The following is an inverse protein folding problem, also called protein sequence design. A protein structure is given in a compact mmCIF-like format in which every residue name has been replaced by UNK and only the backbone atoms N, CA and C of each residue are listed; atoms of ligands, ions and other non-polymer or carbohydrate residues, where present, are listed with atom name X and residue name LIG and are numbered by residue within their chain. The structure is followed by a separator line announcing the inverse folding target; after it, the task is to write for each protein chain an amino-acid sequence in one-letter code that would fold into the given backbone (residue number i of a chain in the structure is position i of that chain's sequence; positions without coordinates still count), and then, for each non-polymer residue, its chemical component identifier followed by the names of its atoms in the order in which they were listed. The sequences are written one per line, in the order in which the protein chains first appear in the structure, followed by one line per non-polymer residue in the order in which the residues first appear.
data_IF_049948265079
#
_entry.id   IF_049948265079
#
_cell.length_a   1.000
_cell.length_b   1.000
_cell.length_c   1.000
_cell.angle_alpha   90.00
_cell.angle_beta   90.00
_cell.angle_gamma   90.00
#
_symmetry.space_group_name_H-M   'P 1'
#
loop_
_entity.id
_entity.type
_entity.pdbx_description
1 polymer ?
#
# COMPACT_ATOMS: atom_id res chain seq x y z
N UNK A 1 14.90 -13.04 -10.09
CA UNK A 1 13.49 -13.37 -8.81
C UNK A 1 12.98 -14.79 -9.52
N UNK A 2 12.43 -15.34 -8.58
CA UNK A 2 12.36 -16.54 -9.18
C UNK A 2 10.64 -16.22 -9.08
N UNK A 3 9.71 -16.44 -10.61
CA UNK A 3 8.66 -16.67 -10.28
C UNK A 3 7.84 -17.97 -10.41
N UNK A 4 6.46 -17.82 -9.40
CA UNK A 4 5.76 -18.63 -8.94
C UNK A 4 5.07 -19.42 -10.59
N UNK A 5 5.32 -20.40 -10.62
CA UNK A 5 3.99 -20.91 -11.29
C UNK A 5 2.77 -20.53 -11.25
N UNK A 6 2.41 -20.66 -12.68
CA UNK A 6 1.11 -20.07 -12.88
C UNK A 6 0.41 -18.38 -12.49
N UNK A 7 1.45 -17.66 -11.84
CA UNK A 7 1.74 -16.17 -11.50
C UNK A 7 1.09 -15.62 -12.51
N UNK A 8 -0.13 -14.90 -11.92
CA UNK A 8 -0.67 -13.52 -12.90
C UNK A 8 0.01 -12.65 -12.81
N UNK A 9 0.61 -11.74 -13.84
CA UNK A 9 1.32 -10.40 -13.71
C UNK A 9 0.63 -9.48 -14.02
N UNK A 10 0.78 -8.37 -12.99
CA UNK A 10 0.63 -7.08 -12.84
C UNK A 10 1.53 -5.90 -13.58
N UNK A 11 1.76 -4.96 -14.13
CA UNK A 11 2.16 -3.79 -14.40
C UNK A 11 1.45 -2.70 -13.72
N UNK A 12 2.29 -1.88 -12.85
CA UNK A 12 1.82 -1.00 -11.96
C UNK A 12 2.24 0.34 -12.77
N UNK A 13 3.13 0.19 -14.28
CA UNK A 13 3.98 1.25 -14.61
C UNK A 13 2.47 2.21 -15.03
N UNK A 14 2.96 3.57 -15.45
CA UNK A 14 1.88 4.37 -16.34
C UNK A 14 1.28 3.97 -17.36
N UNK A 15 0.43 3.86 -17.97
CA UNK A 15 -0.42 3.54 -19.32
C UNK A 15 0.76 3.69 -20.34
N UNK A 16 1.11 5.39 -20.71
CA UNK A 16 2.04 5.06 -21.89
C UNK A 16 3.24 3.92 -21.52
N UNK A 17 3.95 3.57 -20.53
CA UNK A 17 5.03 2.84 -20.50
C UNK A 17 4.58 1.51 -20.90
N UNK A 18 3.23 0.98 -19.78
CA UNK A 18 2.81 -0.31 -20.40
C UNK A 18 2.53 -0.49 -21.70
N UNK A 19 1.64 0.65 -22.53
CA UNK A 19 1.72 0.00 -24.24
C UNK A 19 2.95 0.35 -24.74
N UNK A 20 3.46 0.95 -24.58
CA UNK A 20 5.09 0.79 -25.21
C UNK A 20 6.07 -0.65 -24.76
N UNK A 21 5.03 -1.60 -23.87
CA UNK A 21 5.92 -3.04 -24.12
C UNK A 21 5.87 -3.18 -22.19
N UNK A 22 4.79 -4.33 -22.03
CA UNK A 22 4.84 -5.17 -20.59
C UNK A 22 5.01 -6.26 -21.20
N UNK A 23 4.71 -6.96 -20.08
CA UNK A 23 5.24 -8.65 -20.13
C UNK A 23 3.93 -9.82 -20.81
N UNK A 24 4.32 -10.16 -21.34
CA UNK A 24 2.88 -11.21 -21.84
C UNK A 24 2.39 -11.91 -21.31
N UNK A 25 0.68 -11.32 -21.50
CA UNK A 25 -0.49 -11.35 -20.31
C UNK A 25 -0.56 -10.38 -19.06
N UNK A 26 0.41 -10.03 -19.01
CA UNK A 26 0.15 -8.93 -18.02
C UNK A 26 -0.92 -7.99 -18.01
N UNK A 27 -1.70 -7.65 -16.55
CA UNK A 27 -2.86 -6.61 -16.57
C UNK A 27 -2.28 -5.48 -16.32
N UNK A 28 -2.82 -4.17 -17.49
CA UNK A 28 -1.79 -3.18 -16.70
C UNK A 28 -3.00 -2.29 -14.90
N UNK A 29 -2.54 -2.59 -14.14
CA UNK A 29 -3.43 -1.62 -13.17
C UNK A 29 -2.53 -1.27 -12.13
N UNK A 30 -2.53 0.51 -12.29
CA UNK A 30 -1.69 1.47 -11.30
C UNK A 30 -3.13 2.39 -10.36
N UNK A 31 -3.32 1.79 -9.30
CA UNK A 31 -4.56 2.14 -8.49
C UNK A 31 -3.97 3.53 -8.04
N UNK A 32 -4.65 4.34 -7.72
CA UNK A 32 -4.26 5.91 -7.25
C UNK A 32 -4.20 5.77 -5.85
N UNK A 33 -4.56 6.88 -4.61
CA UNK A 33 -4.82 6.50 -3.60
C UNK A 33 -6.37 7.24 -3.10
N UNK A 34 -7.08 6.03 -2.78
CA UNK A 34 -8.47 6.06 -2.20
C UNK A 34 -8.85 6.51 -1.01
N UNK A 35 -9.13 8.21 -0.58
CA UNK A 35 -9.58 8.21 0.20
C UNK A 35 -10.45 7.76 0.99
N UNK A 36 -10.37 6.74 2.14
CA UNK A 36 -11.11 5.82 2.55
C UNK A 36 -11.65 6.35 3.58
N UNK A 37 -12.66 6.22 4.01
CA UNK A 37 -12.86 5.96 5.48
C UNK A 37 -13.60 5.15 6.06
N UNK A 38 -12.96 4.51 6.89
CA UNK A 38 -13.45 2.91 7.17
C UNK A 38 -13.51 2.98 9.19
N UNK A 39 -14.34 3.25 8.91
CA UNK A 39 -15.04 3.40 10.27
C UNK A 39 -16.45 2.32 10.80
N UNK A 40 -17.08 2.53 9.89
CA UNK A 40 -18.07 1.09 9.78
C UNK A 40 -17.97 -0.49 9.71
N UNK A 41 -18.58 -1.22 9.71
CA UNK A 41 -18.46 -2.29 9.24
C UNK A 41 -19.38 -2.18 8.42
N UNK A 42 -20.19 -1.47 7.37
CA UNK A 42 -20.63 -1.36 5.71
C UNK A 42 -19.32 -0.53 5.31
N UNK A 43 -18.42 0.32 5.43
CA UNK A 43 -17.44 0.92 4.78
C UNK A 43 -16.71 -0.29 4.60
N UNK A 44 -16.00 -1.07 5.09
CA UNK A 44 -14.81 -1.94 5.38
C UNK A 44 -15.68 -3.46 4.17
N UNK A 45 -17.00 -3.27 4.16
CA UNK A 45 -17.43 -4.77 3.18
C UNK A 45 -17.45 -3.86 2.28
N UNK A 46 -17.84 -2.64 2.16
CA UNK A 46 -17.58 -1.95 0.82
C UNK A 46 -16.65 -2.26 -0.05
N UNK A 47 -15.77 -1.68 0.40
CA UNK A 47 -14.12 -2.20 0.50
C UNK A 47 -13.94 -3.76 -0.06
N UNK A 48 -14.38 -4.66 0.74
CA UNK A 48 -14.34 -5.85 -0.02
C UNK A 48 -14.84 -6.38 -0.75
N UNK A 49 -15.89 -5.77 -1.19
CA UNK A 49 -17.11 -5.89 -2.43
C UNK A 49 -16.40 -5.42 -3.66
N UNK A 50 -15.53 -3.80 -3.31
CA UNK A 50 -14.85 -3.52 -4.30
C UNK A 50 -13.96 -4.46 -4.98
N UNK A 51 -12.68 -4.52 -4.30
CA UNK A 51 -11.96 -5.53 -4.60
C UNK A 51 -12.23 -7.03 -5.22
N UNK A 52 -13.60 -7.26 -4.68
CA UNK A 52 -14.12 -8.79 -5.02
C UNK A 52 -14.15 -7.86 -6.41
N UNK A 53 -15.12 -7.31 -7.35
CA UNK A 53 -15.35 -6.85 -8.32
C UNK A 53 -13.71 -6.78 -9.02
N UNK A 54 -12.99 -6.16 -8.58
CA UNK A 54 -11.60 -5.55 -9.31
C UNK A 54 -10.83 -7.13 -9.78
N UNK A 55 -10.70 -7.92 -8.81
CA UNK A 55 -10.39 -9.18 -9.11
C UNK A 55 -11.26 -9.81 -9.95
N UNK A 56 -12.00 -10.50 -10.14
CA UNK A 56 -12.65 -10.85 -11.31
C UNK A 56 -12.92 -10.09 -12.43
N UNK A 57 -13.41 -8.82 -12.54
CA UNK A 57 -12.44 -8.08 -14.15
C UNK A 57 -11.49 -8.43 -14.25
N UNK A 58 -10.22 -8.21 -13.62
CA UNK A 58 -8.82 -8.64 -13.88
C UNK A 58 -8.48 -9.65 -14.16
N UNK A 59 -9.21 -10.90 -13.86
CA UNK A 59 -8.94 -12.22 -13.33
C UNK A 59 -7.70 -12.49 -13.05
N UNK A 60 -7.88 -11.95 -12.14
CA UNK A 60 -6.86 -12.05 -10.87
C UNK A 60 -6.70 -13.60 -10.05
N UNK A 61 -5.95 -13.91 -10.12
CA UNK A 61 -6.11 -15.45 -8.83
C UNK A 61 -4.64 -15.34 -8.23
N UNK A 62 -4.34 -16.00 -7.07
CA UNK A 62 -3.19 -16.20 -6.40
C UNK A 62 -2.00 -17.26 -7.21
N UNK A 63 -1.03 -17.36 -7.32
CA UNK A 63 0.05 -15.93 -6.78
C UNK A 63 -0.02 -14.71 -7.91
N UNK A 64 -0.06 -13.38 -7.43
CA UNK A 64 -0.10 -12.44 -8.28
C UNK A 64 1.42 -11.66 -8.01
N UNK A 65 1.87 -11.65 -9.38
CA UNK A 65 3.48 -10.82 -8.81
C UNK A 65 3.12 -9.37 -9.92
N UNK A 66 3.39 -8.39 -9.05
CA UNK A 66 3.27 -6.90 -9.20
C UNK A 66 4.85 -6.44 -9.63
N UNK A 67 4.84 -5.61 -10.70
CA UNK A 67 6.35 -5.01 -11.12
C UNK A 67 5.94 -4.00 -11.62
N UNK A 68 7.28 -2.74 -11.21
CA UNK A 68 7.47 -1.95 -12.09
C UNK A 68 8.82 -1.40 -11.56
N UNK A 69 9.47 -0.37 -12.07
CA UNK A 69 10.96 -0.31 -12.40
C UNK A 69 11.18 0.86 -10.59
N UNK A 70 12.04 -0.32 -10.16
CA UNK A 70 11.89 0.07 -8.82
C UNK A 70 11.22 -0.04 -7.59
N UNK A 71 11.25 0.09 -6.05
CA UNK A 71 10.05 -0.04 -5.52
C UNK A 71 9.03 1.15 -5.26
N UNK A 72 8.58 1.43 -6.10
CA UNK A 72 7.37 2.59 -6.43
C UNK A 72 6.59 2.96 -5.35
N UNK A 73 5.99 3.61 -4.96
CA UNK A 73 4.46 3.89 -4.18
C UNK A 73 3.27 3.61 -4.65
N UNK A 74 3.16 3.62 -6.47
CA UNK A 74 2.15 2.40 -6.94
C UNK A 74 2.55 1.27 -7.06
N UNK A 75 3.27 0.81 -6.98
CA UNK A 75 3.75 -0.62 -6.60
C UNK A 75 2.98 -1.08 -5.53
N UNK A 76 3.69 -0.95 -4.54
CA UNK A 76 3.61 -0.44 -3.40
C UNK A 76 1.76 -0.48 -2.83
N UNK A 77 1.26 0.52 -3.22
CA UNK A 77 -0.16 0.89 -2.70
C UNK A 77 -1.05 -0.19 -3.75
N UNK A 78 -0.48 -0.17 -5.06
CA UNK A 78 -1.58 -1.53 -5.33
C UNK A 78 -1.45 -3.26 -5.06
N UNK A 79 -0.23 -3.25 -4.92
CA UNK A 79 0.31 -4.39 -3.84
C UNK A 79 -0.77 -4.56 -2.47
N UNK A 80 -0.58 -3.68 -1.98
CA UNK A 80 -1.26 -3.80 -0.84
C UNK A 80 -3.00 -3.76 -1.14
N UNK A 81 -3.34 -3.49 -2.02
CA UNK A 81 -4.92 -3.45 -2.06
C UNK A 81 -5.02 -4.54 -2.39
N UNK A 82 -4.27 -5.28 -3.28
CA UNK A 82 -4.51 -6.66 -3.85
C UNK A 82 -4.29 -7.86 -2.23
N UNK A 83 -3.57 -7.82 -2.05
CA UNK A 83 -2.78 -8.57 -0.90
C UNK A 83 -3.91 -8.36 0.39
N UNK A 84 -4.12 -7.02 0.74
CA UNK A 84 -5.59 -6.70 1.56
C UNK A 84 -6.13 -7.35 1.51
N UNK A 85 -6.99 -7.85 0.23
CA UNK A 85 -8.11 -8.24 -0.30
C UNK A 85 -8.04 -9.79 -0.65
N UNK A 86 -7.04 -10.73 0.32
CA UNK A 86 -6.45 -11.96 0.17
C UNK A 86 -5.60 -12.72 -0.49
N UNK A 87 -4.99 -12.13 -1.76
CA UNK A 87 -4.16 -12.65 -3.41
C UNK A 87 -3.08 -12.54 -1.72
N UNK A 88 -2.24 -13.66 -2.59
CA UNK A 88 -0.62 -13.81 -2.65
C UNK A 88 -0.34 -13.14 -3.27
N UNK A 89 0.85 -11.99 -3.51
CA UNK A 89 1.10 -11.32 -3.56
C UNK A 89 2.85 -11.17 -3.40
N UNK A 90 3.51 -10.79 -4.69
CA UNK A 90 5.20 -10.56 -4.55
C UNK A 90 5.30 -8.93 -5.37
N UNK A 91 6.05 -8.37 -5.00
CA UNK A 91 6.63 -7.60 -5.72
C UNK A 91 8.05 -8.13 -6.47
N UNK A 92 8.15 -7.17 -7.53
CA UNK A 92 9.34 -7.36 -8.79
C UNK A 92 9.84 -6.39 -9.32
N UNK A 93 10.75 -5.77 -8.69
CA UNK A 93 11.05 -4.07 -8.73
C UNK A 93 12.24 -3.91 -9.98
N UNK A 94 13.05 -5.20 -10.74
CA UNK A 94 14.38 -5.13 -11.49
C UNK A 94 14.22 -6.32 -12.11
N UNK A 95 14.87 -6.29 -12.98
CA UNK A 95 15.19 -7.62 -14.44
C UNK A 95 14.05 -7.88 -14.39
N UNK A 96 13.10 -7.32 -15.01
CA UNK A 96 11.36 -8.21 -15.80
C UNK A 96 11.55 -7.18 -17.08
N UNK A 97 12.27 -5.78 -17.25
CA UNK A 97 12.51 -5.05 -18.56
C UNK A 97 12.94 -5.94 -19.49
N UNK A 98 14.00 -6.52 -19.80
CA UNK A 98 13.57 -7.44 -20.97
C UNK A 98 12.55 -8.59 -21.47
N UNK A 99 11.54 -8.75 -20.72
CA UNK A 99 10.98 -9.24 -20.89
C UNK A 99 9.57 -8.27 -21.41
N UNK A 100 9.43 -7.17 -21.18
CA UNK A 100 8.27 -6.49 -21.39
C UNK A 100 8.27 -6.02 -22.76
N UNK A 101 7.88 -6.78 -23.86
CA UNK A 101 7.99 -6.68 -25.02
C UNK A 101 6.42 -6.80 -25.75
N UNK A 102 5.38 -7.62 -25.39
CA UNK A 102 4.06 -7.28 -25.66
C UNK A 102 3.11 -5.58 -25.49
N UNK A 103 2.72 -5.43 -26.77
CA UNK A 103 2.28 -4.50 -26.54
C UNK A 103 0.34 -4.25 -26.49
N UNK A 104 -0.19 -5.40 -27.54
CA UNK A 104 -1.26 -5.98 -26.87
C UNK A 104 -2.21 -6.01 -25.64
N UNK A 105 -3.01 -4.97 -24.93
CA UNK A 105 -3.80 -5.64 -23.85
C UNK A 105 -4.78 -6.82 -23.49
N UNK A 106 -4.32 -7.60 -22.88
CA UNK A 106 -4.97 -8.80 -22.78
C UNK A 106 -6.05 -8.57 -22.12
N UNK A 107 -7.53 -9.49 -22.69
CA UNK A 107 -8.86 -9.33 -22.15
C UNK A 107 -9.07 -10.85 -21.23
N UNK A 108 -8.86 -10.58 -20.12
CA UNK A 108 -8.74 -11.91 -19.28
C UNK A 108 -10.19 -12.30 -18.79
N UNK A 109 -10.60 -13.54 -19.16
CA UNK A 109 -12.04 -14.47 -18.27
C UNK A 109 -12.41 -13.78 -16.93
N UNK A 110 -13.30 -13.31 -16.80
CA UNK A 110 -13.52 -13.20 -15.69
C UNK A 110 -13.31 -14.41 -14.61
N UNK A 111 -12.56 -14.27 -13.03
CA UNK A 111 -12.48 -15.14 -12.37
C UNK A 111 -13.64 -14.79 -11.32
N UNK A 112 -13.97 -16.17 -10.47
CA UNK A 112 -14.89 -16.09 -9.48
C UNK A 112 -14.52 -16.03 -8.31
N UNK A 113 -12.93 -15.17 -8.09
CA UNK A 113 -11.90 -14.93 -6.52
C UNK A 113 -12.97 -14.11 -5.51
N UNK A 114 -13.29 -14.74 -4.79
CA UNK A 114 -14.03 -13.13 -3.99
C UNK A 114 -12.75 -12.62 -2.77
N UNK A 115 -12.81 -11.40 -2.39
CA UNK A 115 -11.76 -10.59 -1.64
C UNK A 115 -12.22 -11.09 -0.38
N UNK A 116 -11.24 -11.44 0.79
CA UNK A 116 -11.21 -11.60 2.03
C UNK A 116 -10.62 -10.12 2.69
N UNK A 117 -11.00 -9.43 3.22
CA UNK A 117 -9.76 -8.51 4.36
C UNK A 117 -9.08 -8.75 5.08
N UNK A 118 -7.72 -9.19 4.65
CA UNK A 118 -6.83 -9.21 5.67
C UNK A 118 -6.74 -8.02 6.93
N UNK A 119 -7.45 -8.39 7.79
CA UNK A 119 -7.66 -7.42 9.08
C UNK A 119 -6.50 -6.93 9.20
N UNK A 120 -5.62 -8.23 9.73
CA UNK A 120 -3.68 -8.13 10.70
C UNK A 120 -2.64 -7.40 9.71
N UNK A 121 -3.34 -6.83 7.89
CA UNK A 121 -2.65 -5.36 7.10
C UNK A 121 -3.44 -4.25 7.40
N UNK A 122 -4.20 -3.98 7.89
CA UNK A 122 -4.80 -2.86 8.01
C UNK A 122 -5.11 -2.27 9.39
N UNK A 123 -5.05 -1.20 9.82
CA UNK A 123 -5.49 -0.22 10.80
C UNK A 123 -6.57 0.92 10.37
N UNK A 124 -7.69 0.48 10.78
CA UNK A 124 -8.72 1.86 10.51
C UNK A 124 -8.53 3.12 12.17
N UNK A 125 -9.28 4.14 11.67
CA UNK A 125 -9.04 4.59 12.50
C UNK A 125 -8.87 4.87 14.32
N UNK A 126 -9.68 4.09 14.47
CA UNK A 126 -10.29 3.14 15.63
C UNK A 126 -9.13 2.99 15.90
N UNK A 127 -8.38 1.68 15.36
CA UNK A 127 -7.06 0.33 15.78
C UNK A 127 -5.86 1.67 16.14
N UNK A 128 -5.75 2.66 15.19
CA UNK A 128 -4.38 3.51 15.11
C UNK A 128 -4.61 4.19 16.51
N UNK A 129 -5.57 4.65 16.47
CA UNK A 129 -5.71 5.52 18.34
C UNK A 129 -5.12 4.88 19.27
N UNK A 130 -5.38 3.50 19.16
CA UNK A 130 -5.01 2.61 20.38
C UNK A 130 -3.83 2.12 20.36
N UNK A 131 -3.26 2.14 18.67
CA UNK A 131 -1.91 1.32 18.48
C UNK A 131 -0.77 2.02 19.08
N UNK A 132 0.33 1.23 19.70
CA UNK A 132 1.30 1.77 20.73
C UNK A 132 2.58 2.12 20.19
N UNK A 133 2.53 2.06 18.43
CA UNK A 133 3.86 2.74 18.11
C UNK A 133 3.34 2.59 16.64
N UNK A 134 3.23 4.24 16.21
CA UNK A 134 2.82 4.66 15.01
C UNK A 134 3.96 5.25 14.50
N UNK A 135 4.21 5.26 12.95
CA UNK A 135 5.19 5.78 12.65
C UNK A 135 4.46 6.71 11.15
N UNK A 136 4.60 7.97 11.42
CA UNK A 136 4.68 8.96 10.44
C UNK A 136 5.41 8.88 9.34
N UNK A 137 4.82 8.39 8.07
CA UNK A 137 6.26 8.83 7.34
C UNK A 137 6.00 10.04 5.91
N UNK A 138 5.43 10.88 6.96
CA UNK A 138 5.60 11.94 6.02
C UNK A 138 6.88 12.84 6.26
N UNK A 139 7.27 14.22 5.54
CA UNK A 139 8.16 14.69 6.06
C UNK A 139 8.22 15.76 7.16
N UNK A 140 9.31 15.67 8.09
CA UNK A 140 9.67 16.59 9.37
C UNK A 140 8.52 17.97 9.71
N UNK A 141 8.23 18.65 8.37
CA UNK A 141 7.62 19.56 8.27
C UNK A 141 6.01 19.66 8.37
N UNK A 142 5.74 18.34 7.85
CA UNK A 142 4.19 17.97 7.35
C UNK A 142 3.80 16.97 9.11
N UNK A 143 4.88 16.37 9.93
CA UNK A 143 4.62 15.70 10.72
C UNK A 143 4.76 17.09 11.93
N UNK A 144 5.59 17.69 12.00
CA UNK A 144 5.52 18.92 12.69
C UNK A 144 4.22 19.56 12.44
N UNK A 145 3.16 20.03 11.71
CA UNK A 145 2.17 20.61 11.09
C UNK A 145 2.67 21.67 10.78
N UNK A 146 4.00 22.34 10.08
CA UNK A 146 4.39 23.47 9.46
C UNK A 146 3.36 23.60 8.40
N UNK A 147 2.93 22.50 7.80
CA UNK A 147 2.75 22.53 6.25
C UNK A 147 1.58 21.44 6.35
N UNK A 148 0.71 21.77 5.63
CA UNK A 148 -0.85 20.53 5.06
C UNK A 148 -0.69 21.11 3.83
N UNK A 149 -1.93 20.04 3.27
CA UNK A 149 -2.26 19.97 2.01
C UNK A 149 -3.73 20.71 1.81
N UNK A 150 -4.40 21.21 1.02
CA UNK A 150 -5.15 22.27 0.98
C UNK A 150 -6.45 21.36 1.16
N UNK A 151 -7.09 20.01 1.02
CA UNK A 151 -7.50 19.10 1.31
C UNK A 151 -7.71 18.92 2.83
N UNK A 152 -7.09 19.34 3.64
CA UNK A 152 -6.86 19.48 4.93
C UNK A 152 -7.02 20.53 5.52
N UNK A 153 -8.11 20.58 6.66
CA UNK A 153 -8.23 21.91 7.52
C UNK A 153 -6.98 22.52 8.44
N UNK A 154 -6.15 21.46 8.73
CA UNK A 154 -4.75 22.44 9.22
C UNK A 154 -3.21 21.57 9.21
N UNK A 155 -2.04 21.64 9.84
CA UNK A 155 -1.20 21.38 9.95
C UNK A 155 -1.48 20.33 11.23
N UNK A 156 -0.83 19.23 11.20
CA UNK A 156 -0.50 18.21 12.84
C UNK A 156 -0.14 16.84 12.19
N UNK A 157 -0.28 16.23 13.27
CA UNK A 157 -0.03 14.77 13.49
C UNK A 157 -1.09 13.82 14.49
N UNK A 158 -0.70 12.60 14.61
CA UNK A 158 -1.43 11.90 15.49
C UNK A 158 -0.53 12.09 16.69
N UNK A 159 -1.68 11.96 17.67
CA UNK A 159 -0.43 12.35 19.03
C UNK A 159 0.48 10.91 19.77
N UNK A 160 1.34 11.49 20.16
CA UNK A 160 2.39 10.25 19.89
C UNK A 160 2.89 9.36 19.22
N UNK A 161 2.73 9.73 17.85
CA UNK A 161 3.85 9.38 17.16
C UNK A 161 4.72 9.59 16.47
N UNK A 162 5.64 8.33 16.45
CA UNK A 162 7.09 8.57 15.63
C UNK A 162 7.12 9.14 14.33
N UNK A 163 7.97 10.07 13.72
CA UNK A 163 8.18 10.45 12.49
C UNK A 163 9.56 9.95 11.89
N UNK A 164 9.03 9.09 10.86
CA UNK A 164 10.38 8.42 10.39
C UNK A 164 9.76 8.39 8.75
N UNK A 165 10.08 9.52 8.05
CA UNK A 165 10.00 10.19 6.49
C UNK A 165 10.32 8.87 5.57
N UNK A 166 9.81 8.76 4.88
CA UNK A 166 9.68 7.45 3.48
C UNK A 166 10.96 7.18 2.92
N UNK A 167 11.69 8.08 2.75
CA UNK A 167 13.37 7.77 2.43
C UNK A 167 13.93 6.98 3.08
N UNK A 168 13.71 6.71 4.34
CA UNK A 168 14.49 6.00 5.26
C UNK A 168 14.00 4.57 5.01
N UNK A 169 13.21 3.96 4.56
CA UNK A 169 12.60 3.14 4.16
C UNK A 169 13.17 2.38 2.75
N UNK A 170 13.45 3.28 1.89
CA UNK A 170 14.87 2.98 0.85
C UNK A 170 15.99 2.25 0.68
N UNK A 171 16.44 2.60 1.50
CA UNK A 171 17.66 1.98 2.15
C UNK A 171 17.39 0.90 3.72
N UNK A 172 17.13 -0.58 2.98
CA UNK A 172 16.47 -1.72 3.91
C UNK A 172 17.50 -1.54 5.28
N UNK A 173 19.39 -1.62 4.88
CA UNK A 173 20.05 -2.49 5.42
C UNK A 173 20.16 -1.37 6.69
N UNK A 174 20.28 -2.30 7.90
CA UNK A 174 20.13 -1.51 9.30
C UNK A 174 19.23 -0.51 9.58
N UNK A 175 18.15 -0.68 9.11
CA UNK A 175 16.73 0.02 9.03
C UNK A 175 16.36 -0.22 10.60
N UNK A 176 16.13 -1.23 11.13
CA UNK A 176 15.82 -1.79 12.32
C UNK A 176 16.28 -1.07 13.47
N UNK A 177 17.46 -1.22 12.94
CA UNK A 177 18.62 -0.42 13.91
C UNK A 177 18.30 0.99 14.90
N UNK A 178 18.20 1.09 13.18
CA UNK A 178 18.30 3.46 13.21
C UNK A 178 16.57 3.66 13.92
N UNK A 179 15.55 2.65 13.21
CA UNK A 179 14.18 3.21 13.84
C UNK A 179 14.18 2.56 15.49
N UNK A 180 15.08 1.78 16.15
CA UNK A 180 14.77 0.97 17.65
C UNK A 180 14.06 -0.06 17.19
N UNK A 181 13.50 -0.60 16.01
CA UNK A 181 12.79 -1.67 15.66
C UNK A 181 13.09 -3.37 15.86
N UNK A 182 12.80 -4.24 16.06
CA UNK A 182 12.84 -5.55 15.77
C UNK A 182 11.79 -6.52 15.31
N UNK A 183 12.34 -7.68 15.06
CA UNK A 183 11.60 -8.55 14.29
C UNK A 183 10.51 -9.06 15.07
N UNK A 184 9.08 -9.38 14.58
CA UNK A 184 8.13 -9.70 15.50
C UNK A 184 7.38 -8.71 16.05
N UNK A 185 8.08 -7.18 16.04
CA UNK A 185 7.28 -5.88 16.65
C UNK A 185 6.02 -5.33 15.75
N UNK A 186 4.53 -4.94 16.79
CA UNK A 186 3.89 -4.68 16.08
C UNK A 186 4.10 -3.03 15.42
N UNK A 187 3.89 -2.62 14.58
CA UNK A 187 4.43 -1.07 14.15
C UNK A 187 2.97 -0.89 13.20
N UNK A 188 2.27 0.29 13.25
CA UNK A 188 1.52 0.96 12.73
C UNK A 188 2.47 2.08 11.75
N UNK A 189 2.01 2.29 10.17
CA UNK A 189 2.69 3.47 9.53
C UNK A 189 1.19 3.74 9.11
N UNK A 190 1.56 5.17 9.11
CA UNK A 190 0.60 6.30 8.22
C UNK A 190 1.35 7.52 7.51
N UNK A 191 0.53 8.02 6.33
CA UNK A 191 0.87 9.00 5.76
C UNK A 191 -0.29 10.59 5.67
N UNK A 192 -0.13 11.18 4.57
CA UNK A 192 -1.72 11.77 4.14
C UNK A 192 -3.03 11.13 3.94
N UNK A 193 -3.00 10.15 3.20
CA UNK A 193 -3.94 9.18 2.58
C UNK A 193 -3.69 8.03 2.44
N UNK A 194 -3.03 7.23 2.60
CA UNK A 194 -2.12 5.72 2.59
C UNK A 194 -1.67 5.72 1.42
N UNK A 195 -1.46 7.35 0.55
CA UNK A 195 -0.90 6.97 -0.70
C UNK A 195 0.87 6.19 -1.14
N UNK A 196 1.62 6.31 -0.03
CA UNK A 196 2.87 5.99 0.39
C UNK A 196 3.09 5.17 1.53
N UNK A 197 2.29 5.35 2.14
CA UNK A 197 2.49 4.40 3.48
C UNK A 197 2.52 2.38 3.42
N UNK A 198 2.04 2.01 2.11
CA UNK A 198 2.35 0.99 1.64
C UNK A 198 4.04 0.35 1.36
N UNK A 199 4.58 1.48 0.74
CA UNK A 199 6.06 1.64 0.83
C UNK A 199 7.15 0.88 2.57
N UNK A 200 6.32 1.54 3.38
CA UNK A 200 6.68 1.29 4.72
C UNK A 200 6.73 0.43 5.43
N UNK A 201 5.31 -0.23 4.88
CA UNK A 201 4.65 -1.37 5.44
C UNK A 201 5.89 -2.68 4.54
N UNK A 202 5.34 -2.81 3.28
CA UNK A 202 6.38 -3.79 2.71
C UNK A 202 7.99 -4.03 3.10
N UNK A 203 8.17 -3.03 3.34
CA UNK A 203 10.06 -3.09 3.61
C UNK A 203 9.97 -3.31 5.07
N UNK A 204 9.17 -2.92 5.64
CA UNK A 204 9.12 -3.25 7.62
C UNK A 204 8.55 -5.18 7.87
N UNK A 205 8.11 -5.23 6.74
CA UNK A 205 7.28 -7.09 6.47
C UNK A 205 8.70 -7.73 5.86
N UNK A 206 8.87 -6.69 5.08
CA UNK A 206 10.42 -7.98 5.01
C UNK A 206 11.93 -7.77 5.41
N UNK A 207 11.73 -7.25 6.67
CA UNK A 207 12.79 -7.45 7.70
C UNK A 207 11.52 -7.99 9.08
N UNK A 208 10.66 -8.37 9.00
CA UNK A 208 9.84 -9.61 9.90
C UNK A 208 9.36 -8.43 10.86
N UNK A 209 8.85 -7.54 10.44
CA UNK A 209 8.08 -6.42 11.35
C UNK A 209 6.74 -6.59 11.01
N UNK A 210 5.93 -6.68 12.42
CA UNK A 210 4.24 -6.87 12.21
C UNK A 210 4.01 -5.61 11.88
N UNK A 211 4.19 -5.18 10.58
CA UNK A 211 3.58 -3.71 9.94
C UNK A 211 2.01 -4.02 9.79
N UNK A 212 1.23 -3.00 10.44
CA UNK A 212 -0.44 -1.96 9.94
C UNK A 212 -0.14 -0.86 9.28
N UNK A 213 -0.84 -1.21 8.19
CA UNK A 213 -1.11 0.04 7.22
C UNK A 213 -2.72 0.98 7.78
N UNK A 214 -2.46 2.20 7.99
CA UNK A 214 -3.85 3.30 8.25
C UNK A 214 -3.71 3.66 7.59
N UNK A 215 -4.32 3.26 6.15
CA UNK A 215 -5.50 3.80 4.98
C UNK A 215 -5.48 5.38 4.96
N UNK A 216 -6.35 5.42 5.97
CA UNK A 216 -7.44 6.46 6.21
C UNK A 216 -6.58 7.79 6.44
N UNK A 217 -5.21 7.52 7.07
CA UNK A 217 -4.16 8.45 7.64
C UNK A 217 -4.52 9.43 8.34
N UNK A 218 -3.73 11.17 8.15
CA UNK A 218 -3.87 11.97 8.29
C UNK A 218 -5.25 13.07 7.83
N UNK A 219 -5.75 12.16 6.35
CA UNK A 219 -7.30 12.98 6.03
C UNK A 219 -7.91 12.68 6.79
N UNK A 220 -8.28 11.17 6.99
CA UNK A 220 -8.97 10.23 7.62
C UNK A 220 -9.85 11.24 8.90
N UNK A 221 -8.51 11.28 9.63
CA UNK A 221 -8.17 11.73 10.98
C UNK A 221 -8.44 12.78 11.26
N UNK A 222 -8.09 14.09 10.29
CA UNK A 222 -8.61 15.38 10.37
C UNK A 222 -10.05 15.18 10.25
N UNK A 223 -10.62 14.76 9.00
CA UNK A 223 -12.04 14.87 8.67
C UNK A 223 -13.22 14.13 9.82
N UNK A 224 -13.05 13.39 10.88
CA UNK A 224 -13.28 12.49 11.92
C UNK A 224 -12.75 13.79 13.72
N UNK A 225 -12.08 14.66 12.54
CA UNK A 225 -12.43 15.76 13.85
C UNK A 225 -11.36 15.14 15.81
N UNK A 226 -10.53 14.08 15.12
CA UNK A 226 -9.20 13.33 16.08
C UNK A 226 -8.62 13.83 16.78
N UNK A 227 -8.49 14.26 17.82
CA UNK A 227 -6.92 14.59 18.64
C UNK A 227 -5.96 14.24 17.44
N UNK A 228 -5.01 16.04 17.98
CA UNK A 228 -4.02 15.91 16.93
C UNK A 228 -3.07 16.73 17.90
N UNK A 229 -1.71 16.94 17.60
CA UNK A 229 -0.50 17.90 17.91
C UNK A 229 0.10 18.68 16.87
N UNK A 230 0.05 19.50 17.26
CA UNK A 230 1.29 20.49 15.90
C UNK A 230 2.54 19.47 16.05
#
# INVERSE_FOLDING_TARGET
MNLPEDAVLVDTRPRPAYEAGHLPGARHLDLSAPKLRLREEAELKALEGGLTELFQTLGLKSPVVLYDEGLTSRLCRTAFFLGLGGLEVQLWTEGWEPYATEKEEPRPERTEVVAKLRRDWLLTADEAARHPLLLDVRSPEEFQGKVHPPCCPRGGRIPGSKNAPLELFLSPEGLLERLGLQPGQEVGVYCHSGARSAVAFFVLRSLGVRARNYLGSMHEWLQEGLPTEP
#
